data_IF_322849764874
#
_entry.id   IF_322849764874
#
_cell.length_a   1.000
_cell.length_b   1.000
_cell.length_c   1.000
_cell.angle_alpha   90.00
_cell.angle_beta   90.00
_cell.angle_gamma   90.00
#
_symmetry.space_group_name_H-M   'P 1'
#
loop_
_entity.id
_entity.type
_entity.pdbx_description
1 polymer ?
#
# COMPACT_ATOMS: atom_id res chain seq x y z
N UNK A 1 39.94 38.32 -15.35
CA UNK A 1 40.24 38.20 -16.96
C UNK A 1 39.94 36.75 -16.82
N UNK A 2 39.24 36.87 -18.12
CA UNK A 2 38.53 35.13 -18.56
C UNK A 2 39.22 34.41 -19.29
N UNK A 3 39.03 33.02 -19.27
CA UNK A 3 39.16 31.92 -19.70
C UNK A 3 38.79 30.90 -19.19
N UNK A 4 37.23 30.14 -19.77
CA UNK A 4 36.96 29.78 -21.46
C UNK A 4 37.64 28.49 -21.61
N UNK A 5 37.13 27.01 -21.15
CA UNK A 5 36.81 26.21 -22.00
C UNK A 5 38.29 25.45 -22.75
N UNK A 6 38.63 23.84 -22.92
CA UNK A 6 37.43 23.73 -23.86
C UNK A 6 36.79 22.16 -23.63
N UNK A 7 35.52 22.06 -24.35
CA UNK A 7 35.18 20.22 -25.13
C UNK A 7 34.78 19.60 -24.51
N UNK A 8 33.11 19.22 -24.36
CA UNK A 8 32.92 17.90 -24.42
C UNK A 8 33.45 17.03 -25.56
N UNK A 9 34.22 16.35 -25.32
CA UNK A 9 33.89 14.50 -25.99
C UNK A 9 32.60 13.91 -25.81
N UNK A 10 32.22 13.12 -26.85
CA UNK A 10 30.69 12.17 -26.40
C UNK A 10 31.56 10.95 -27.03
N UNK A 11 31.34 10.05 -25.88
CA UNK A 11 30.70 8.07 -26.40
C UNK A 11 31.62 7.23 -25.17
N UNK A 12 31.30 6.43 -25.18
CA UNK A 12 29.82 5.51 -25.61
C UNK A 12 28.99 5.40 -24.43
N UNK A 13 27.47 5.24 -25.17
CA UNK A 13 26.69 3.95 -24.44
C UNK A 13 27.01 3.02 -23.77
N UNK A 14 26.86 2.25 -22.46
CA UNK A 14 26.93 0.68 -22.10
C UNK A 14 25.40 0.62 -22.69
N UNK A 15 25.93 -0.64 -23.81
CA UNK A 15 24.83 -1.51 -23.81
C UNK A 15 24.17 -2.49 -22.71
N UNK A 16 23.01 -2.36 -22.07
CA UNK A 16 21.83 -2.65 -21.65
C UNK A 16 21.77 -4.03 -22.04
N UNK A 17 22.35 -5.59 -21.10
CA UNK A 17 22.09 -6.86 -21.52
C UNK A 17 20.57 -6.92 -21.42
N UNK A 18 19.98 -7.35 -22.59
CA UNK A 18 18.30 -8.15 -22.53
C UNK A 18 18.65 -9.35 -22.23
N UNK A 19 17.79 -9.67 -21.04
CA UNK A 19 17.69 -11.28 -20.99
C UNK A 19 16.78 -11.50 -22.00
N UNK A 20 17.54 -12.14 -21.93
CA UNK A 20 16.52 -13.67 -23.35
C UNK A 20 15.58 -14.77 -22.79
N UNK A 21 14.59 -14.61 -22.48
CA UNK A 21 13.95 -16.26 -22.08
C UNK A 21 14.13 -16.97 -23.50
N UNK A 22 14.73 -18.30 -23.13
CA UNK A 22 14.99 -18.93 -24.40
C UNK A 22 13.72 -20.31 -24.10
N UNK A 23 13.24 -20.49 -25.15
CA UNK A 23 12.65 -21.49 -25.38
C UNK A 23 13.18 -22.76 -25.65
N UNK A 24 13.49 -23.80 -24.66
CA UNK A 24 14.16 -25.05 -24.75
C UNK A 24 13.23 -25.79 -25.86
N UNK A 25 13.10 -26.01 -26.72
CA UNK A 25 12.71 -26.52 -27.71
C UNK A 25 12.73 -26.11 -29.52
N UNK A 26 13.86 -25.50 -29.74
CA UNK A 26 14.01 -25.35 -31.03
C UNK A 26 15.51 -24.88 -31.35
N UNK A 27 16.43 -25.48 -31.40
CA UNK A 27 17.96 -24.84 -31.09
C UNK A 27 18.03 -24.32 -32.77
N UNK A 28 17.61 -22.95 -32.42
CA UNK A 28 17.69 -22.01 -33.98
C UNK A 28 18.21 -20.64 -33.44
N UNK A 29 19.38 -19.70 -33.84
CA UNK A 29 19.73 -18.55 -33.52
C UNK A 29 19.15 -17.88 -34.57
N UNK A 30 18.20 -16.28 -33.89
CA UNK A 30 17.90 -15.71 -34.97
C UNK A 30 19.00 -14.18 -34.28
N UNK A 31 19.52 -13.63 -35.12
CA UNK A 31 20.35 -12.13 -35.40
C UNK A 31 19.21 -11.02 -36.12
N UNK A 32 19.43 -10.16 -34.89
CA UNK A 32 18.70 -9.11 -35.26
C UNK A 32 19.55 -8.21 -36.20
N UNK A 33 19.15 -7.79 -37.27
CA UNK A 33 19.19 -7.43 -38.33
C UNK A 33 18.98 -5.85 -37.90
N UNK A 34 20.18 -4.17 -37.77
CA UNK A 34 19.56 -3.43 -37.89
C UNK A 34 19.49 -2.76 -38.81
N UNK A 35 18.61 -1.95 -39.00
CA UNK A 35 18.15 -1.32 -40.31
C UNK A 35 16.95 0.12 -40.00
N UNK A 36 17.72 1.27 -40.04
CA UNK A 36 17.38 2.65 -40.11
C UNK A 36 16.50 3.10 -41.39
N UNK A 37 15.37 4.02 -41.23
CA UNK A 37 15.01 5.30 -41.46
C UNK A 37 13.94 4.90 -43.05
N UNK A 38 13.12 5.77 -43.46
CA UNK A 38 12.26 5.57 -44.52
C UNK A 38 10.95 6.25 -44.01
N UNK A 39 10.73 7.60 -44.89
CA UNK A 39 9.31 7.70 -44.76
C UNK A 39 8.16 7.33 -46.03
N UNK A 40 6.90 7.53 -45.51
CA UNK A 40 5.79 7.78 -46.53
C UNK A 40 4.74 6.40 -46.87
N UNK A 41 3.47 6.91 -46.47
CA UNK A 41 2.39 6.45 -47.24
C UNK A 41 1.85 5.27 -48.38
N UNK A 42 0.91 4.50 -48.07
CA UNK A 42 -0.26 4.31 -48.08
C UNK A 42 -1.66 3.09 -48.14
N UNK A 43 -1.84 3.19 -47.25
CA UNK A 43 -3.02 2.07 -47.53
C UNK A 43 -3.54 0.80 -47.23
N UNK A 44 -3.94 0.29 -46.07
CA UNK A 44 -4.90 -0.76 -46.30
C UNK A 44 -5.17 -1.26 -44.30
N UNK A 45 -6.54 -0.62 -44.51
CA UNK A 45 -7.14 -1.52 -42.46
C UNK A 45 -7.38 -3.21 -43.38
N UNK A 46 -8.16 -4.08 -42.05
CA UNK A 46 -8.56 -3.92 -40.78
C UNK A 46 -8.01 -4.09 -39.72
N UNK A 47 -8.62 -3.89 -38.72
CA UNK A 47 -10.19 -4.62 -38.06
C UNK A 47 -10.03 -3.66 -36.42
N UNK A 48 -11.19 -3.44 -35.99
CA UNK A 48 -11.92 -2.82 -35.23
C UNK A 48 -11.89 -4.27 -34.09
N UNK A 49 -11.53 -3.76 -32.77
CA UNK A 49 -11.46 -4.46 -31.76
C UNK A 49 -12.41 -4.15 -30.87
N UNK A 50 -13.31 -4.21 -30.35
CA UNK A 50 -14.80 -3.85 -29.75
C UNK A 50 -14.39 -4.17 -28.17
N UNK A 51 -14.16 -4.02 -27.19
CA UNK A 51 -14.26 -3.98 -26.23
C UNK A 51 -15.56 -4.26 -25.47
N UNK A 52 -16.16 -5.58 -24.97
CA UNK A 52 -17.14 -6.12 -24.68
C UNK A 52 -16.98 -6.73 -23.07
N UNK A 53 -17.45 -5.99 -22.09
CA UNK A 53 -17.74 -5.96 -20.85
C UNK A 53 -18.99 -6.85 -20.33
N UNK A 54 -18.29 -7.75 -19.68
CA UNK A 54 -19.18 -8.93 -19.53
C UNK A 54 -20.00 -8.70 -17.75
N UNK A 55 -21.10 -8.32 -17.88
CA UNK A 55 -21.44 -8.16 -16.35
C UNK A 55 -22.51 -9.95 -16.60
N UNK A 56 -22.83 -10.21 -15.41
CA UNK A 56 -23.83 -11.28 -14.82
C UNK A 56 -23.57 -12.60 -15.29
N UNK A 57 -23.60 -13.44 -14.63
CA UNK A 57 -23.56 -14.92 -15.02
C UNK A 57 -25.15 -15.30 -15.37
N UNK A 58 -25.42 -15.60 -16.61
CA UNK A 58 -26.34 -16.57 -16.70
C UNK A 58 -26.51 -16.92 -18.19
N UNK A 59 -26.60 -18.38 -18.60
CA UNK A 59 -26.99 -18.95 -19.75
C UNK A 59 -25.94 -19.65 -20.11
N UNK A 60 -26.13 -20.95 -20.62
CA UNK A 60 -24.55 -22.04 -21.56
C UNK A 60 -25.83 -22.49 -22.69
N UNK A 61 -25.93 -22.00 -23.64
CA UNK A 61 -26.04 -23.15 -24.72
C UNK A 61 -24.81 -23.67 -25.49
N UNK A 62 -24.98 -25.05 -25.94
CA UNK A 62 -23.54 -25.69 -26.90
C UNK A 62 -24.12 -25.54 -28.00
N UNK A 63 -23.71 -25.19 -29.32
CA UNK A 63 -23.52 -26.18 -30.75
C UNK A 63 -22.19 -26.16 -31.00
N UNK A 64 -22.01 -28.01 -31.48
CA UNK A 64 -20.78 -28.34 -32.41
C UNK A 64 -20.79 -28.59 -33.54
N UNK A 65 -19.50 -28.19 -34.20
CA UNK A 65 -19.66 -28.69 -35.70
C UNK A 65 -18.02 -29.51 -35.65
N UNK A 66 -18.18 -30.87 -36.27
CA UNK A 66 -16.98 -31.84 -36.72
C UNK A 66 -16.16 -31.31 -37.46
N UNK A 67 -14.88 -31.41 -37.25
CA UNK A 67 -13.61 -31.53 -38.33
C UNK A 67 -12.02 -31.85 -38.09
N UNK A 68 -11.82 -33.17 -37.28
CA UNK A 68 -10.59 -33.56 -36.96
C UNK A 68 -9.01 -33.44 -37.74
N UNK A 69 -7.81 -33.55 -37.02
CA UNK A 69 -7.75 -33.83 -35.59
C UNK A 69 -6.49 -33.28 -35.49
N UNK A 70 -6.16 -32.82 -33.89
CA UNK A 70 -4.46 -33.06 -33.17
C UNK A 70 -4.64 -34.03 -32.36
N UNK A 71 -3.99 -35.04 -32.58
CA UNK A 71 -2.96 -36.21 -31.86
C UNK A 71 -2.42 -35.63 -30.00
N UNK A 72 -2.96 -35.83 -29.18
CA UNK A 72 -2.35 -35.54 -27.32
C UNK A 72 -2.37 -37.17 -27.11
N UNK A 73 -1.33 -37.34 -26.54
CA UNK A 73 -0.99 -38.61 -25.64
C UNK A 73 -2.01 -38.76 -24.52
N UNK A 74 -2.31 -39.92 -24.11
CA UNK A 74 -2.86 -40.26 -22.85
C UNK A 74 -2.20 -39.96 -21.47
N UNK A 75 -3.06 -39.90 -20.82
CA UNK A 75 -2.80 -40.15 -19.08
C UNK A 75 -4.56 -39.73 -18.46
N UNK A 76 -4.11 -40.91 -17.13
CA UNK A 76 -5.56 -41.48 -16.93
C UNK A 76 -6.94 -40.91 -16.11
N UNK A 77 -7.79 -41.34 -16.71
CA UNK A 77 -9.28 -40.47 -16.17
C UNK A 77 -9.55 -40.98 -14.66
N UNK A 78 -10.09 -39.59 -14.25
CA UNK A 78 -10.89 -39.52 -12.90
C UNK A 78 -12.37 -40.00 -13.66
N UNK A 79 -13.18 -40.77 -13.16
CA UNK A 79 -14.44 -40.40 -13.59
C UNK A 79 -15.69 -40.44 -12.61
N UNK A 80 -16.17 -39.25 -12.85
CA UNK A 80 -17.07 -38.36 -11.75
C UNK A 80 -18.35 -38.69 -12.34
N UNK A 81 -19.04 -39.83 -11.63
CA UNK A 81 -20.49 -40.27 -11.23
C UNK A 81 -21.19 -39.39 -10.58
N UNK A 82 -22.53 -38.76 -11.39
CA UNK A 82 -23.08 -37.40 -10.95
C UNK A 82 -24.53 -38.59 -11.10
N UNK A 83 -25.07 -38.90 -9.79
CA UNK A 83 -26.29 -39.38 -9.32
C UNK A 83 -27.28 -38.31 -9.16
N UNK A 84 -27.84 -38.35 -10.43
CA UNK A 84 -29.65 -37.32 -10.07
C UNK A 84 -30.44 -38.40 -8.67
N UNK A 85 -30.72 -37.65 -7.93
CA UNK A 85 -32.18 -38.40 -7.44
C UNK A 85 -33.46 -37.78 -7.64
N UNK A 86 -34.26 -38.64 -7.64
CA UNK A 86 -35.95 -38.28 -7.78
C UNK A 86 -36.75 -39.27 -7.22
N UNK A 87 -37.93 -38.25 -6.64
CA UNK A 87 -39.20 -39.08 -5.87
C UNK A 87 -38.79 -39.47 -4.66
N UNK A 88 -39.62 -39.24 -3.65
CA UNK A 88 -40.46 -39.61 -2.35
C UNK A 88 -41.34 -40.75 -3.27
N UNK A 89 -42.52 -41.43 -1.59
CA UNK A 89 -42.76 -41.14 -0.78
C UNK A 89 -42.86 -42.26 0.32
N UNK A 90 -42.91 -41.96 1.88
CA UNK A 90 -43.46 -42.71 3.01
C UNK A 90 -43.62 -44.26 2.92
N UNK A 91 -43.11 -44.49 4.40
CA UNK A 91 -43.40 -45.82 4.96
C UNK A 91 -42.69 -45.96 6.05
N UNK A 92 -43.08 -46.20 7.39
CA UNK A 92 -42.29 -46.54 8.69
C UNK A 92 -42.96 -47.59 9.45
N UNK A 93 -43.07 -48.57 10.09
CA UNK A 93 -41.64 -48.61 10.84
C UNK A 93 -40.95 -50.14 10.81
N UNK A 94 -39.97 -50.28 11.26
CA UNK A 94 -39.68 -51.79 12.15
C UNK A 94 -38.33 -52.50 11.81
N UNK A 95 -37.46 -52.62 12.97
CA UNK A 95 -36.78 -53.44 13.27
C UNK A 95 -34.94 -53.29 12.90
N UNK A 96 -34.44 -53.87 13.23
CA UNK A 96 -32.50 -54.14 12.81
C UNK A 96 -31.46 -53.18 12.58
N UNK A 97 -31.22 -52.34 13.62
CA UNK A 97 -29.75 -52.05 13.41
C UNK A 97 -29.22 -52.28 14.13
N UNK A 98 -27.75 -53.29 13.79
CA UNK A 98 -26.69 -53.68 14.33
C UNK A 98 -25.62 -53.19 13.46
N UNK A 99 -24.77 -52.38 14.05
CA UNK A 99 -23.75 -51.88 13.32
C UNK A 99 -23.42 -50.61 12.35
N UNK A 100 -23.17 -49.97 13.10
CA UNK A 100 -22.43 -47.85 12.75
C UNK A 100 -22.13 -47.55 13.17
N UNK A 101 -20.48 -47.54 13.04
CA UNK A 101 -19.68 -46.91 13.28
C UNK A 101 -18.90 -45.59 14.42
N UNK A 102 -18.50 -46.16 15.13
CA UNK A 102 -17.80 -45.81 16.01
C UNK A 102 -16.63 -45.16 15.76
N UNK A 103 -16.54 -44.50 14.33
CA UNK A 103 -15.19 -43.80 13.93
C UNK A 103 -15.42 -42.12 14.47
N UNK A 104 -15.09 -41.97 15.92
CA UNK A 104 -14.60 -40.65 16.44
C UNK A 104 -13.40 -40.07 15.69
N UNK A 105 -14.44 -39.12 14.67
CA UNK A 105 -13.36 -38.44 13.72
C UNK A 105 -12.35 -37.60 14.68
N UNK A 106 -11.05 -37.79 14.98
CA UNK A 106 -10.31 -37.38 14.88
C UNK A 106 -9.99 -36.15 13.76
N UNK A 107 -10.64 -35.12 13.88
CA UNK A 107 -10.75 -34.00 13.04
C UNK A 107 -9.13 -32.76 13.92
N UNK A 108 -7.88 -33.70 12.68
CA UNK A 108 -6.73 -33.11 12.90
C UNK A 108 -7.55 -31.90 11.81
N UNK A 109 -7.67 -30.54 12.86
CA UNK A 109 -7.46 -29.52 11.52
C UNK A 109 -6.15 -29.43 11.50
N UNK A 110 -5.73 -28.75 10.22
CA UNK A 110 -4.58 -28.88 10.03
C UNK A 110 -4.17 -27.25 10.69
N UNK A 111 -3.32 -27.84 11.69
CA UNK A 111 -2.41 -26.37 12.53
C UNK A 111 -1.65 -25.88 11.00
N UNK A 112 -1.83 -24.44 10.78
CA UNK A 112 -0.52 -24.15 10.24
C UNK A 112 -0.12 -24.16 11.51
N UNK A 113 1.36 -25.20 11.56
CA UNK A 113 2.57 -24.41 12.41
C UNK A 113 2.93 -23.49 12.31
N UNK A 114 2.80 -22.42 13.06
CA UNK A 114 3.99 -21.29 12.79
C UNK A 114 5.72 -21.95 13.39
N UNK A 115 6.34 -21.67 12.21
CA UNK A 115 7.50 -22.26 12.23
C UNK A 115 8.52 -21.48 13.64
N UNK A 116 9.06 -22.15 14.30
CA UNK A 116 9.87 -21.51 15.14
C UNK A 116 10.84 -20.60 14.59
N UNK A 117 11.49 -19.26 15.21
CA UNK A 117 12.38 -18.83 15.03
C UNK A 117 13.48 -19.94 15.30
N UNK A 118 14.67 -19.33 14.15
CA UNK A 118 15.85 -19.86 13.98
C UNK A 118 16.69 -19.48 14.67
N UNK A 119 16.54 -17.97 15.48
CA UNK A 119 17.39 -17.38 16.28
C UNK A 119 16.22 -16.67 16.82
N UNK A 120 16.55 -15.94 18.25
CA UNK A 120 15.86 -14.90 18.92
C UNK A 120 17.07 -14.12 19.70
N UNK A 121 16.97 -12.70 19.52
CA UNK A 121 18.20 -11.70 20.12
C UNK A 121 16.74 -10.98 20.68
N UNK A 122 16.82 -10.94 22.30
CA UNK A 122 16.62 -9.81 23.10
C UNK A 122 17.45 -9.23 23.99
N UNK A 123 17.53 -8.03 24.32
CA UNK A 123 17.68 -7.38 25.68
C UNK A 123 17.13 -6.38 26.08
N UNK A 124 17.48 -5.45 26.70
CA UNK A 124 16.56 -4.16 27.41
C UNK A 124 17.91 -3.25 27.89
N UNK A 125 17.88 -2.15 27.35
CA UNK A 125 18.92 -1.22 26.98
C UNK A 125 18.23 -0.38 27.95
N UNK A 126 19.03 0.95 28.41
CA UNK A 126 18.46 1.92 28.98
C UNK A 126 18.37 3.06 28.04
N UNK A 127 17.76 4.15 28.10
CA UNK A 127 16.78 5.07 27.43
C UNK A 127 16.27 6.10 28.11
N UNK A 128 16.57 7.47 27.83
CA UNK A 128 16.02 8.41 28.43
C UNK A 128 14.19 8.34 27.97
N UNK A 129 13.52 9.30 28.62
CA UNK A 129 12.01 9.29 28.14
C UNK A 129 11.77 9.69 27.14
N UNK A 130 12.51 10.84 26.84
CA UNK A 130 12.67 11.56 25.48
C UNK A 130 13.87 11.74 24.76
N UNK A 131 14.23 10.31 24.59
CA UNK A 131 15.48 9.51 23.55
C UNK A 131 14.44 9.43 22.68
N UNK A 132 15.67 8.75 21.19
CA UNK A 132 15.00 8.41 20.44
C UNK A 132 15.40 6.70 20.18
N UNK A 133 14.40 6.27 19.54
CA UNK A 133 14.89 4.55 18.77
C UNK A 133 14.63 4.95 17.29
N UNK A 134 15.89 3.80 16.88
CA UNK A 134 16.27 3.91 15.25
C UNK A 134 15.74 2.12 14.97
N UNK A 135 14.91 1.85 14.35
CA UNK A 135 15.08 0.10 13.20
C UNK A 135 14.92 0.62 11.95
N UNK A 136 16.15 -0.12 11.20
CA UNK A 136 16.17 -0.41 9.81
C UNK A 136 16.43 -2.26 9.93
N UNK A 137 15.07 -2.61 9.32
CA UNK A 137 15.22 -3.81 8.70
C UNK A 137 14.58 -3.76 7.44
N UNK A 138 14.48 -5.00 7.08
CA UNK A 138 13.94 -5.62 5.42
C UNK A 138 12.70 -6.05 5.26
N UNK A 139 12.86 -7.40 5.75
CA UNK A 139 11.25 -7.85 5.94
C UNK A 139 11.12 -8.57 7.09
N UNK A 140 9.25 -8.71 7.15
CA UNK A 140 8.96 -9.91 8.60
C UNK A 140 7.72 -8.51 9.16
N UNK A 141 8.09 -8.28 10.54
CA UNK A 141 6.68 -7.82 11.19
C UNK A 141 7.81 -6.66 12.51
N UNK A 142 6.95 -5.21 12.48
CA UNK A 142 7.75 -4.35 13.67
C UNK A 142 6.69 -3.91 15.06
N UNK A 143 6.15 -4.66 15.57
CA UNK A 143 5.49 -4.36 16.46
C UNK A 143 5.76 -3.41 17.43
N UNK A 144 5.22 -2.34 18.11
CA UNK A 144 5.53 -1.38 18.81
C UNK A 144 4.74 -1.01 19.67
N UNK A 145 4.83 -1.24 20.53
CA UNK A 145 4.00 -0.70 22.07
C UNK A 145 5.17 0.00 22.96
N UNK A 146 4.20 0.91 23.83
CA UNK A 146 4.63 2.02 24.74
C UNK A 146 4.72 1.40 26.46
N UNK A 147 5.70 1.93 27.15
CA UNK A 147 5.35 1.99 28.86
C UNK A 147 5.58 3.37 29.20
N UNK A 148 5.47 3.54 30.93
CA UNK A 148 6.21 4.63 31.69
C UNK A 148 7.60 3.79 32.40
N UNK A 149 8.46 3.81 31.31
CA UNK A 149 9.85 2.88 32.12
C UNK A 149 11.31 3.94 30.96
N UNK A 150 12.01 4.29 31.44
CA UNK A 150 13.33 4.94 30.79
C UNK A 150 14.35 3.73 30.44
N UNK A 151 13.63 3.02 29.91
CA UNK A 151 14.27 1.58 29.02
C UNK A 151 13.60 1.66 27.69
N UNK A 152 13.97 0.67 26.74
CA UNK A 152 14.25 0.05 25.52
C UNK A 152 13.97 -1.49 25.90
N UNK A 153 12.88 -2.28 25.68
CA UNK A 153 12.88 -4.15 25.29
C UNK A 153 12.62 -3.84 23.92
N UNK A 154 13.31 -4.85 23.29
CA UNK A 154 13.31 -5.45 22.21
C UNK A 154 13.33 -7.26 22.12
N UNK A 155 13.03 -7.33 21.46
CA UNK A 155 13.08 -8.93 21.17
C UNK A 155 12.92 -8.76 19.47
N UNK A 156 14.19 -9.67 18.91
CA UNK A 156 13.91 -9.78 17.30
C UNK A 156 14.04 -11.37 16.99
N UNK A 157 13.00 -12.09 16.15
CA UNK A 157 12.91 -13.25 15.73
C UNK A 157 13.37 -13.36 14.39
N UNK A 158 14.27 -13.92 13.94
CA UNK A 158 14.87 -14.30 12.81
C UNK A 158 14.18 -15.53 12.70
N UNK A 159 13.92 -15.28 11.19
CA UNK A 159 13.29 -16.36 10.98
C UNK A 159 14.09 -17.45 9.46
N UNK A 160 14.25 -18.78 9.72
CA UNK A 160 14.69 -19.75 9.13
C UNK A 160 14.07 -19.38 7.44
N UNK A 161 15.08 -19.71 6.56
CA UNK A 161 14.58 -20.11 5.06
C UNK A 161 15.55 -21.20 4.52
N UNK A 162 14.82 -21.70 3.34
CA UNK A 162 15.12 -22.72 3.17
C UNK A 162 16.80 -22.97 2.61
N UNK A 163 17.31 -21.99 2.35
CA UNK A 163 18.64 -21.53 1.97
C UNK A 163 19.54 -21.25 3.23
N UNK A 164 19.06 -21.23 4.27
CA UNK A 164 19.74 -20.33 5.60
C UNK A 164 18.54 -21.29 6.95
N UNK A 165 18.88 -22.23 6.96
CA UNK A 165 17.91 -22.84 8.19
C UNK A 165 18.09 -22.29 9.47
N UNK A 166 19.38 -22.05 9.48
CA UNK A 166 19.61 -21.20 11.17
C UNK A 166 20.07 -19.90 11.10
N UNK A 167 19.51 -19.31 10.02
CA UNK A 167 19.95 -17.77 9.71
C UNK A 167 21.01 -17.02 10.12
N UNK A 168 22.17 -18.01 9.62
CA UNK A 168 23.53 -17.84 10.68
C UNK A 168 24.18 -16.53 9.56
N UNK A 169 23.57 -16.10 8.75
CA UNK A 169 23.66 -14.54 8.15
C UNK A 169 23.34 -13.56 8.39
N UNK A 170 22.37 -13.40 9.38
CA UNK A 170 21.48 -12.40 9.43
C UNK A 170 22.17 -12.21 11.12
N UNK A 171 22.54 -10.86 11.25
CA UNK A 171 22.65 -10.25 12.46
C UNK A 171 21.96 -8.90 13.11
N UNK A 172 21.80 -8.96 14.12
CA UNK A 172 20.94 -7.69 14.87
C UNK A 172 21.94 -6.58 15.45
N UNK A 173 22.29 -5.82 14.97
CA UNK A 173 23.07 -4.69 15.39
C UNK A 173 22.52 -3.47 16.45
N UNK A 174 22.42 -3.56 17.65
CA UNK A 174 21.95 -2.70 18.28
C UNK A 174 23.46 -1.47 19.30
N UNK A 175 23.14 -0.64 18.74
CA UNK A 175 23.97 0.90 18.84
C UNK A 175 23.10 1.37 19.93
N UNK A 176 23.51 1.69 21.07
CA UNK A 176 22.86 2.46 21.88
C UNK A 176 23.77 3.44 23.13
N UNK A 177 23.09 4.65 23.53
CA UNK A 177 23.48 5.29 24.35
C UNK A 177 22.21 5.59 25.47
N UNK A 178 22.89 6.67 26.20
CA UNK A 178 21.43 7.28 26.82
C UNK A 178 20.02 8.13 26.58
N UNK A 179 20.74 8.54 24.64
CA UNK A 179 19.28 9.38 24.34
C UNK A 179 19.13 8.73 22.96
N UNK A 180 19.80 7.50 22.65
CA UNK A 180 19.51 6.63 21.28
C UNK A 180 19.85 5.32 20.97
N UNK A 181 18.76 5.04 20.83
CA UNK A 181 19.07 3.15 20.51
C UNK A 181 18.90 3.29 18.90
N UNK A 182 19.78 2.64 18.39
CA UNK A 182 19.63 2.45 16.77
C UNK A 182 19.61 0.32 17.06
N UNK A 183 18.72 -0.39 16.52
CA UNK A 183 18.64 -1.49 15.93
C UNK A 183 18.67 -1.67 14.13
N UNK A 184 19.80 -2.45 13.70
CA UNK A 184 19.58 -2.63 12.52
C UNK A 184 19.88 -4.36 12.42
N UNK A 185 18.95 -4.63 11.33
CA UNK A 185 19.16 -5.72 10.72
C UNK A 185 19.88 -6.03 9.33
N UNK A 186 21.15 -6.83 9.95
CA UNK A 186 22.74 -6.87 8.85
C UNK A 186 22.44 -8.29 7.98
N UNK A 187 22.25 -8.60 6.89
CA UNK A 187 22.64 -9.69 5.89
C UNK A 187 24.24 -9.67 5.98
N UNK A 188 25.26 -10.49 6.04
CA UNK A 188 26.30 -10.84 5.49
C UNK A 188 26.29 -12.40 4.88
N UNK A 189 25.84 -11.53 3.22
CA UNK A 189 26.56 -12.44 2.07
C UNK A 189 27.71 -12.51 2.01
N UNK A 190 28.58 -14.06 2.27
CA UNK A 190 29.60 -14.77 2.13
C UNK A 190 29.51 -14.93 0.52
N UNK A 191 30.24 -13.82 -0.45
CA UNK A 191 31.24 -13.84 -1.28
C UNK A 191 31.13 -12.39 -1.88
N UNK A 192 31.70 -11.51 -2.18
CA UNK A 192 32.77 -10.26 -2.37
C UNK A 192 31.62 -9.50 -4.03
N UNK A 193 30.59 -9.91 -4.30
CA UNK A 193 30.12 -8.75 -5.17
C UNK A 193 28.48 -8.49 -4.92
N UNK A 194 28.04 -8.89 -3.97
CA UNK A 194 26.35 -8.32 -3.54
C UNK A 194 26.38 -8.00 -1.92
N UNK A 195 26.49 -6.78 -1.98
CA UNK A 195 26.09 -6.19 -0.57
C UNK A 195 24.27 -6.08 -1.00
N UNK A 196 24.01 -7.00 -0.23
CA UNK A 196 21.93 -6.85 -0.59
C UNK A 196 21.34 -6.67 0.04
N UNK A 197 21.48 -5.97 1.39
CA UNK A 197 20.70 -5.10 2.17
C UNK A 197 21.88 -4.99 3.46
N UNK A 198 21.65 -3.43 4.08
CA UNK A 198 23.18 -3.14 4.87
C UNK A 198 23.75 -1.39 4.38
N UNK A 199 24.37 -1.52 5.29
CA UNK A 199 25.09 0.67 4.95
C UNK A 199 26.81 0.16 4.46
N UNK A 200 26.80 1.15 3.74
CA UNK A 200 28.52 1.09 3.09
C UNK A 200 28.64 2.42 3.05
N UNK A 201 29.95 2.52 2.77
CA UNK A 201 30.63 3.93 2.51
C UNK A 201 29.92 4.89 2.16
N UNK A 202 29.14 4.74 1.28
CA UNK A 202 28.18 5.53 0.31
C UNK A 202 26.84 6.18 0.68
N UNK A 203 26.02 4.79 1.75
CA UNK A 203 24.46 4.77 2.39
C UNK A 203 23.95 3.43 2.33
N UNK A 204 23.07 3.64 2.80
CA UNK A 204 21.92 2.28 2.53
C UNK A 204 21.70 1.57 0.99
N UNK A 205 22.17 -0.06 1.33
CA UNK A 205 21.85 -0.38 -0.19
C UNK A 205 20.76 -1.87 0.18
N UNK A 206 20.07 -1.82 -1.60
CA UNK A 206 19.10 -2.70 -1.41
C UNK A 206 19.58 -3.18 -2.58
N UNK A 207 18.68 -4.88 -2.61
CA UNK A 207 18.61 -5.79 -3.31
C UNK A 207 19.69 -7.52 -3.42
N UNK A 208 18.81 -8.41 -2.95
CA UNK A 208 19.20 -9.58 -2.75
C UNK A 208 17.67 -10.57 -3.27
N UNK A 209 18.12 -11.67 -3.62
CA UNK A 209 16.96 -12.50 -2.93
C UNK A 209 16.99 -13.64 -2.36
N UNK A 210 16.02 -13.88 -1.23
CA UNK A 210 16.32 -14.49 0.08
C UNK A 210 16.78 -14.14 1.17
N UNK A 211 16.41 -12.73 1.73
CA UNK A 211 16.10 -12.00 3.12
C UNK A 211 15.51 -12.62 4.09
N UNK A 212 16.23 -13.38 4.95
CA UNK A 212 15.31 -13.84 6.21
C UNK A 212 14.38 -13.25 6.91
N UNK A 213 13.31 -13.43 6.96
CA UNK A 213 12.16 -11.94 7.72
C UNK A 213 12.44 -12.36 9.18
N UNK A 214 12.61 -10.77 10.02
CA UNK A 214 13.06 -10.51 11.05
C UNK A 214 11.97 -9.82 12.03
N UNK A 215 11.18 -10.45 12.95
CA UNK A 215 9.91 -10.23 13.23
C UNK A 215 10.52 -9.49 14.85
N UNK A 216 10.18 -7.90 14.66
CA UNK A 216 10.63 -7.50 16.07
C UNK A 216 9.57 -7.11 16.96
N UNK A 217 9.36 -7.05 18.15
CA UNK A 217 8.50 -6.70 19.80
C UNK A 217 9.44 -5.93 20.43
N UNK A 218 8.70 -4.63 19.72
CA UNK A 218 9.44 -3.23 20.89
C UNK A 218 8.79 -2.68 21.90
N UNK A 219 9.27 -2.65 23.07
CA UNK A 219 8.45 -1.95 23.75
C UNK A 219 9.44 -0.81 24.63
N UNK A 220 8.81 0.52 24.35
CA UNK A 220 9.56 1.62 24.17
C UNK A 220 9.07 2.69 25.68
N UNK A 221 9.70 3.43 26.16
CA UNK A 221 8.85 5.01 26.33
C UNK A 221 8.32 5.67 25.71
N UNK A 222 6.87 6.37 26.15
CA UNK A 222 5.77 6.68 25.66
C UNK A 222 5.90 7.82 24.93
N UNK A 223 7.17 8.92 25.69
CA UNK A 223 7.16 9.88 25.28
C UNK A 223 9.14 10.00 23.94
N UNK A 224 9.55 8.65 23.86
CA UNK A 224 10.32 8.42 23.25
C UNK A 224 10.13 9.11 21.42
N UNK A 225 11.06 9.12 20.80
CA UNK A 225 10.85 9.31 19.23
C UNK A 225 11.07 8.03 18.56
N UNK A 226 10.19 7.73 17.37
CA UNK A 226 10.27 6.48 16.76
C UNK A 226 10.50 6.84 15.27
N UNK A 227 11.50 6.13 14.53
CA UNK A 227 12.45 6.17 13.33
C UNK A 227 12.40 4.49 12.86
N UNK A 228 11.38 4.10 11.97
CA UNK A 228 11.46 2.73 11.20
C UNK A 228 11.72 3.00 9.75
N UNK A 229 12.88 2.50 9.63
CA UNK A 229 13.22 2.26 7.54
C UNK A 229 13.32 0.95 7.52
N UNK A 230 12.55 0.60 6.54
CA UNK A 230 12.07 -0.44 6.09
C UNK A 230 11.73 -0.69 4.88
N UNK A 231 11.46 -2.17 3.93
CA UNK A 231 11.23 -2.46 3.04
C UNK A 231 9.81 -2.79 2.94
N UNK A 232 9.77 -3.97 3.54
CA UNK A 232 8.05 -5.09 3.41
C UNK A 232 7.58 -5.42 4.39
N UNK A 233 8.12 -4.79 5.64
CA UNK A 233 7.22 -5.12 6.72
C UNK A 233 5.89 -4.84 7.24
N UNK A 234 5.22 -5.85 7.99
CA UNK A 234 3.92 -5.46 8.56
C UNK A 234 4.82 -4.26 9.57
N UNK A 235 4.01 -2.92 9.94
CA UNK A 235 4.36 -2.78 11.16
C UNK A 235 2.94 -1.99 11.51
N UNK A 236 3.39 -2.10 12.82
CA UNK A 236 2.37 -1.89 13.76
C UNK A 236 2.74 -1.26 15.32
N UNK A 237 2.44 0.27 15.40
CA UNK A 237 2.56 1.43 16.28
C UNK A 237 1.64 1.45 17.31
N UNK A 238 1.53 1.68 18.46
CA UNK A 238 0.62 1.75 19.53
C UNK A 238 1.13 2.42 20.58
N UNK A 239 0.17 3.60 20.76
CA UNK A 239 0.78 4.41 22.21
C UNK A 239 1.73 5.30 22.45
N UNK A 240 2.43 5.64 21.35
CA UNK A 240 3.32 6.56 21.09
C UNK A 240 2.83 8.25 21.57
N UNK A 241 4.04 9.29 22.12
CA UNK A 241 3.57 10.09 22.05
C UNK A 241 4.79 11.10 21.58
N UNK A 242 5.92 10.58 21.40
CA UNK A 242 6.71 11.10 20.69
C UNK A 242 6.94 11.01 19.59
N UNK A 243 7.38 11.97 18.44
CA UNK A 243 7.07 11.96 17.34
C UNK A 243 7.65 10.35 16.66
N UNK A 244 6.96 9.92 15.41
CA UNK A 244 6.91 9.15 14.33
C UNK A 244 7.12 9.43 13.45
N UNK A 245 8.10 8.40 12.85
CA UNK A 245 8.57 8.76 11.49
C UNK A 245 8.68 7.29 10.83
N UNK A 246 8.37 7.09 9.86
CA UNK A 246 7.84 5.83 8.90
C UNK A 246 8.53 6.05 7.19
N UNK A 247 9.35 5.14 6.88
CA UNK A 247 9.87 4.99 5.77
C UNK A 247 10.06 3.52 5.27
N UNK A 248 9.14 3.59 4.24
CA UNK A 248 8.75 2.09 3.87
C UNK A 248 8.75 1.93 2.94
N UNK A 249 9.23 0.81 1.42
CA UNK A 249 8.77 0.61 0.10
C UNK A 249 7.02 -0.11 0.30
N UNK A 250 6.75 -0.59 0.92
CA UNK A 250 5.64 -1.88 1.06
C UNK A 250 5.52 -2.22 2.26
N UNK A 251 3.81 -2.78 2.08
CA UNK A 251 3.68 -3.59 3.55
C UNK A 251 2.55 -2.97 4.03
N UNK A 252 1.54 -3.27 4.96
CA UNK A 252 0.43 -2.83 5.75
C UNK A 252 1.36 -1.89 6.74
N UNK A 253 0.98 -0.81 7.33
CA UNK A 253 0.73 0.44 8.09
C UNK A 253 -0.51 0.54 9.10
N UNK A 254 0.07 -0.05 10.44
CA UNK A 254 -1.22 0.43 11.26
C UNK A 254 -0.36 1.17 12.53
N UNK A 255 -1.20 2.61 12.87
CA UNK A 255 -0.51 3.52 13.74
C UNK A 255 -2.40 3.95 14.41
N UNK A 256 -2.03 3.26 15.80
CA UNK A 256 -2.92 3.48 16.73
C UNK A 256 -2.60 4.31 17.85
N UNK A 257 -3.70 4.98 18.87
CA UNK A 257 -3.70 5.67 20.09
C UNK A 257 -2.52 6.67 20.06
N UNK A 258 -2.09 7.48 18.90
CA UNK A 258 -1.17 8.40 19.29
C UNK A 258 -1.02 9.53 19.56
N UNK A 259 -0.15 10.69 19.64
CA UNK A 259 -0.16 11.84 20.50
C UNK A 259 1.00 12.92 19.72
N UNK A 260 1.92 12.03 19.29
CA UNK A 260 2.88 12.93 18.64
C UNK A 260 2.53 13.21 16.47
N UNK A 261 3.06 13.80 16.51
CA UNK A 261 3.07 13.82 15.21
C UNK A 261 3.09 12.86 14.40
N UNK A 262 2.73 12.21 13.50
CA UNK A 262 3.03 11.49 12.37
C UNK A 262 3.48 11.55 10.94
N UNK A 263 4.58 11.25 10.58
CA UNK A 263 5.58 11.80 9.28
C UNK A 263 5.25 9.84 8.39
N UNK A 264 4.65 9.92 7.51
CA UNK A 264 4.69 8.25 7.03
C UNK A 264 5.27 8.52 5.57
N UNK A 265 6.67 7.72 4.48
CA UNK A 265 7.03 7.90 3.37
C UNK A 265 6.85 6.54 3.14
N UNK A 266 6.03 6.96 1.76
CA UNK A 266 5.70 5.16 1.17
C UNK A 266 5.94 5.13 -0.58
N UNK A 267 5.85 3.85 -0.71
CA UNK A 267 6.25 3.72 -2.40
C UNK A 267 4.74 3.10 -2.20
N UNK A 268 4.44 1.84 -1.96
CA UNK A 268 2.98 0.92 -2.05
C UNK A 268 2.62 0.41 -0.51
N UNK A 269 1.96 1.31 0.05
CA UNK A 269 1.09 0.88 1.44
C UNK A 269 -0.35 1.16 1.22
N UNK A 270 -0.60 0.09 2.48
CA UNK A 270 -2.22 0.64 2.95
C UNK A 270 -2.08 0.95 4.19
N UNK A 271 -2.64 2.17 4.67
CA UNK A 271 -2.39 3.09 5.78
C UNK A 271 -3.47 2.67 6.68
N UNK A 272 -3.70 2.61 7.82
CA UNK A 272 -4.58 2.88 8.98
C UNK A 272 -4.45 3.42 10.01
N UNK A 273 -4.60 4.89 10.32
CA UNK A 273 -4.44 5.58 11.52
C UNK A 273 -5.82 5.79 12.13
N UNK A 274 -5.62 5.32 13.26
CA UNK A 274 -6.91 5.52 14.16
C UNK A 274 -6.35 6.03 15.28
N UNK A 275 -7.27 7.53 16.08
CA UNK A 275 -7.26 8.16 17.53
C UNK A 275 -5.72 8.52 17.12
N UNK A 276 -5.48 9.57 16.53
CA UNK A 276 -4.10 10.70 16.49
C UNK A 276 -4.74 12.04 17.20
N UNK A 277 -3.50 12.52 17.81
CA UNK A 277 -4.03 14.01 18.81
C UNK A 277 -2.86 14.31 18.27
N UNK A 278 -2.22 15.09 17.04
CA UNK A 278 -1.24 15.62 16.24
C UNK A 278 -1.24 15.64 14.75
N UNK A 279 -0.42 16.46 14.58
CA UNK A 279 -0.57 16.60 12.50
C UNK A 279 0.32 14.77 12.17
N UNK A 280 -1.03 14.99 10.64
CA UNK A 280 -0.68 13.41 10.36
C UNK A 280 0.23 14.03 9.02
N UNK A 281 1.61 13.54 8.31
CA UNK A 281 1.67 13.92 7.20
C UNK A 281 1.50 12.33 6.37
N UNK A 282 1.53 12.13 5.31
CA UNK A 282 1.45 10.95 4.28
C UNK A 282 2.25 12.04 2.82
N UNK A 283 3.33 10.78 2.31
CA UNK A 283 3.83 10.61 1.20
C UNK A 283 3.79 9.86 0.34
N UNK A 284 3.05 9.22 -0.39
CA UNK A 284 3.08 8.04 -0.96
C UNK A 284 2.60 8.18 -2.44
N UNK A 285 3.47 6.95 -2.94
CA UNK A 285 3.41 6.80 -4.81
C UNK A 285 2.09 5.91 -4.86
N UNK A 286 1.84 4.91 -4.46
CA UNK A 286 0.55 4.43 -4.73
C UNK A 286 -0.12 3.79 -3.01
N UNK A 287 -1.22 3.82 -2.83
CA UNK A 287 -1.83 2.79 -1.62
C UNK A 287 -3.30 3.68 -1.31
N UNK A 288 -3.63 2.53 -0.16
CA UNK A 288 -5.07 3.08 0.74
C UNK A 288 -4.72 3.41 1.73
N UNK A 289 -5.59 4.90 1.90
CA UNK A 289 -5.58 5.23 3.64
C UNK A 289 -6.48 5.69 4.06
N UNK A 290 -6.72 4.83 4.67
CA UNK A 290 -8.36 4.80 6.01
C UNK A 290 -7.81 5.56 7.47
N UNK A 291 -8.09 6.52 7.47
CA UNK A 291 -8.26 7.42 8.65
C UNK A 291 -9.07 7.60 9.51
N UNK A 292 -9.20 7.07 10.89
CA UNK A 292 -10.23 7.78 11.34
C UNK A 292 -10.00 8.34 13.12
N UNK A 293 -10.84 9.17 13.64
CA UNK A 293 -10.64 10.03 14.76
C UNK A 293 -9.19 10.73 14.54
N UNK A 294 -9.35 11.62 13.98
CA UNK A 294 -7.39 12.61 13.73
C UNK A 294 -7.92 14.27 14.26
N UNK A 295 -7.32 14.44 15.04
CA UNK A 295 -7.21 15.44 15.51
C UNK A 295 -6.16 16.11 15.33
N UNK A 296 -5.85 17.59 14.28
CA UNK A 296 -5.15 17.87 14.16
C UNK A 296 -5.04 18.63 12.44
N UNK A 297 -3.62 18.98 11.98
CA UNK A 297 -3.53 19.15 10.31
C UNK A 297 -3.24 17.53 9.72
N UNK A 298 -4.29 17.49 8.79
CA UNK A 298 -3.87 16.06 8.12
C UNK A 298 -3.13 17.02 6.75
N UNK A 299 -2.16 16.38 6.02
CA UNK A 299 -1.74 16.07 4.38
C UNK A 299 -0.90 15.34 4.03
N UNK A 300 -1.96 14.87 2.82
CA UNK A 300 -1.52 13.57 1.94
C UNK A 300 -0.83 14.45 0.47
N UNK A 301 0.36 13.89 -0.08
CA UNK A 301 0.41 13.77 -1.56
C UNK A 301 0.20 12.77 -1.56
N UNK A 302 0.32 12.28 -2.94
CA UNK A 302 0.44 10.87 -3.83
C UNK A 302 -0.10 11.34 -5.08
N UNK A 303 0.64 10.04 -5.44
CA UNK A 303 0.57 9.86 -6.90
C UNK A 303 -0.78 9.46 -7.46
N UNK A 304 -1.21 8.26 -7.32
CA UNK A 304 -2.41 7.48 -7.02
C UNK A 304 -3.14 6.76 -6.09
N UNK A 305 -3.94 7.10 -5.70
CA UNK A 305 -4.61 6.65 -4.32
C UNK A 305 -5.75 7.08 -3.71
N UNK A 306 -6.12 6.43 -2.79
CA UNK A 306 -7.36 6.76 -2.17
C UNK A 306 -7.55 6.91 -0.69
N UNK A 307 -8.01 8.08 0.00
CA UNK A 307 -7.87 8.45 0.68
C UNK A 307 -9.86 8.37 1.41
N UNK A 308 -9.46 7.78 2.71
CA UNK A 308 -10.51 7.72 3.11
C UNK A 308 -10.63 8.23 4.75
N UNK A 309 -11.08 9.82 5.49
CA UNK A 309 -10.88 9.86 6.28
C UNK A 309 -11.97 10.47 7.54
N UNK A 310 -12.64 9.71 8.20
CA UNK A 310 -13.77 9.85 9.16
C UNK A 310 -13.16 10.68 10.56
N UNK A 311 -14.06 11.51 10.82
CA UNK A 311 -14.51 12.24 12.22
C UNK A 311 -12.50 13.31 12.38
N UNK A 312 -12.25 14.07 11.19
CA UNK A 312 -11.45 15.31 11.12
C UNK A 312 -12.10 16.04 11.80
N UNK A 313 -10.98 16.22 13.14
CA UNK A 313 -11.06 17.92 13.70
C UNK A 313 -9.72 18.27 13.56
N UNK A 314 -9.54 19.49 12.34
CA UNK A 314 -8.56 20.25 11.92
C UNK A 314 -8.77 20.52 10.50
N UNK A 315 -7.68 20.62 9.79
CA UNK A 315 -7.33 20.75 7.92
C UNK A 315 -6.70 19.54 7.23
N UNK A 316 -7.61 19.72 5.75
CA UNK A 316 -7.00 19.15 5.63
C UNK A 316 -6.32 19.67 4.23
N UNK A 317 -4.86 18.98 3.86
CA UNK A 317 -4.31 19.10 2.80
C UNK A 317 -4.29 17.91 1.77
N UNK A 318 -5.25 17.85 0.56
CA UNK A 318 -4.85 16.75 -0.19
C UNK A 318 -4.38 17.28 -1.78
N UNK A 319 -3.14 16.42 -1.65
CA UNK A 319 -2.60 16.41 -3.41
C UNK A 319 -2.60 15.54 -4.19
N UNK A 320 -3.38 14.99 -5.41
CA UNK A 320 -3.10 13.66 -5.79
C UNK A 320 -3.17 14.05 -7.41
N UNK A 321 -2.83 13.02 -8.19
CA UNK A 321 -2.76 12.82 -9.48
C UNK A 321 -3.96 12.41 -9.88
N UNK A 322 -3.64 10.92 -9.37
CA UNK A 322 -5.23 10.02 -9.72
C UNK A 322 -5.55 9.46 -8.70
N UNK A 323 -6.59 10.56 -8.12
CA UNK A 323 -6.65 9.93 -6.44
C UNK A 323 -8.32 10.25 -6.03
N UNK A 324 -8.96 9.52 -5.31
CA UNK A 324 -10.14 9.84 -4.81
C UNK A 324 -10.24 10.12 -3.19
N UNK A 325 -10.55 11.19 -2.85
CA UNK A 325 -10.74 11.54 -1.61
C UNK A 325 -12.03 11.63 -1.02
N UNK A 326 -12.34 10.79 0.17
CA UNK A 326 -14.13 11.03 0.83
C UNK A 326 -13.57 11.59 2.53
N UNK A 327 -13.94 12.56 2.86
CA UNK A 327 -13.60 13.48 3.78
C UNK A 327 -14.43 13.25 5.05
N UNK A 328 -14.74 13.53 6.16
CA UNK A 328 -15.50 13.58 6.77
C UNK A 328 -15.45 14.61 8.17
N UNK A 329 -15.63 15.52 8.20
CA UNK A 329 -15.26 16.10 9.38
C UNK A 329 -16.41 16.74 10.65
N UNK A 330 -15.07 16.44 11.68
CA UNK A 330 -15.95 16.38 13.28
C UNK A 330 -16.12 17.85 13.31
N UNK A 331 -15.26 18.61 13.21
CA UNK A 331 -15.19 20.48 12.85
C UNK A 331 -14.00 20.66 11.74
N UNK A 332 -13.93 21.71 10.98
CA UNK A 332 -13.14 22.74 10.00
C UNK A 332 -12.63 23.40 11.36
N UNK A 333 -11.24 23.36 11.27
CA UNK A 333 -10.60 24.16 12.60
C UNK A 333 -9.53 25.52 11.63
N UNK A 334 -9.18 25.15 10.31
CA UNK A 334 -8.63 25.75 9.48
C UNK A 334 -8.56 25.34 8.42
N UNK A 335 -7.96 25.98 7.11
CA UNK A 335 -7.87 25.91 5.65
C UNK A 335 -8.20 24.57 4.87
N UNK A 336 -9.17 24.25 4.10
CA UNK A 336 -9.16 22.79 3.46
C UNK A 336 -8.84 22.77 1.85
N UNK A 337 -7.77 22.05 1.50
CA UNK A 337 -7.42 22.48 0.07
C UNK A 337 -7.36 20.99 -0.49
N UNK A 338 -8.11 20.56 -1.30
CA UNK A 338 -8.21 19.28 -2.01
C UNK A 338 -7.87 19.85 -3.80
N UNK A 339 -6.47 19.54 -4.50
CA UNK A 339 -6.21 19.12 -5.20
C UNK A 339 -6.36 17.81 -6.00
N UNK A 340 -6.94 17.48 -7.52
CA UNK A 340 -6.97 16.48 -7.57
C UNK A 340 -6.89 16.31 -9.71
N UNK A 341 -5.89 15.88 -10.09
CA UNK A 341 -5.98 15.90 -12.02
C UNK A 341 -7.12 14.66 -12.10
N UNK A 342 -7.09 13.72 -12.12
CA UNK A 342 -8.18 12.59 -12.23
C UNK A 342 -8.49 12.14 -11.08
N UNK A 343 -9.80 12.09 -10.41
CA UNK A 343 -10.55 11.57 -9.52
C UNK A 343 -11.55 12.61 -8.93
N UNK A 344 -12.34 11.85 -7.85
CA UNK A 344 -13.20 12.08 -6.85
C UNK A 344 -13.19 13.02 -5.55
N UNK A 345 -13.67 13.79 -5.48
CA UNK A 345 -13.71 14.41 -4.36
C UNK A 345 -15.07 14.60 -3.49
N UNK A 346 -14.82 13.96 -2.12
CA UNK A 346 -16.41 13.64 -1.99
C UNK A 346 -15.69 14.26 0.35
N UNK A 347 -16.62 15.40 0.23
CA UNK A 347 -16.02 16.37 1.56
C UNK A 347 -17.39 16.51 2.38
N UNK A 348 -18.01 15.66 3.25
CA UNK A 348 -18.68 15.97 4.26
C UNK A 348 -17.76 16.71 5.39
N UNK A 349 -19.08 18.19 5.70
CA UNK A 349 -19.07 18.94 6.72
C UNK A 349 -20.04 19.06 7.78
N UNK A 350 -19.95 19.29 8.61
CA UNK A 350 -21.48 19.63 9.49
C UNK A 350 -22.05 21.22 9.23
N UNK A 351 -23.41 21.02 8.63
CA UNK A 351 -24.07 22.00 8.32
C UNK A 351 -23.99 22.93 8.45
N UNK A 352 -23.42 23.49 9.72
CA UNK A 352 -23.66 25.23 10.34
C UNK A 352 -22.25 25.31 10.52
N UNK A 353 -21.25 25.01 9.00
CA UNK A 353 -19.72 25.01 8.96
C UNK A 353 -19.87 26.27 8.53
N UNK A 354 -19.05 27.50 8.91
CA UNK A 354 -18.77 28.42 7.58
C UNK A 354 -17.58 28.75 7.42
N UNK A 355 -17.86 28.68 5.74
CA UNK A 355 -16.81 28.33 4.67
C UNK A 355 -16.49 29.37 3.55
N UNK A 356 -15.46 29.52 3.66
CA UNK A 356 -15.23 30.67 2.41
C UNK A 356 -14.92 29.75 1.14
N UNK A 357 -15.81 29.59 -0.10
CA UNK A 357 -15.44 28.06 -0.92
C UNK A 357 -14.79 29.11 -1.71
N UNK A 358 -13.78 28.49 -2.42
CA UNK A 358 -12.84 28.77 -3.63
C UNK A 358 -12.73 27.41 -4.54
N UNK A 359 -13.58 27.48 -5.93
CA UNK A 359 -12.66 26.18 -7.15
C UNK A 359 -12.19 27.07 -7.93
N UNK A 360 -11.40 25.81 -8.70
CA UNK A 360 -11.22 26.01 -9.78
C UNK A 360 -10.88 24.94 -10.40
N UNK A 361 -12.24 24.48 -11.11
CA UNK A 361 -12.35 23.69 -12.49
C UNK A 361 -12.52 23.92 -13.87
N UNK A 362 -12.06 22.89 -14.50
CA UNK A 362 -12.01 22.42 -15.47
C UNK A 362 -13.03 21.73 -16.30
N UNK A 363 -13.37 21.95 -17.63
CA UNK A 363 -14.97 22.12 -18.54
C UNK A 363 -15.42 20.91 -17.63
N UNK A 364 -14.49 19.25 -17.57
CA UNK A 364 -15.09 18.17 -17.05
C UNK A 364 -15.52 17.55 -15.57
N UNK A 365 -15.68 18.33 -15.03
CA UNK A 365 -16.05 18.47 -13.81
C UNK A 365 -17.31 18.65 -13.23
N UNK A 366 -18.23 17.88 -12.38
CA UNK A 366 -19.12 18.05 -11.88
C UNK A 366 -19.18 18.23 -10.60
N UNK A 367 -19.85 19.31 -9.65
CA UNK A 367 -20.02 19.90 -8.64
C UNK A 367 -21.38 19.21 -7.82
N UNK A 368 -21.65 18.60 -6.98
CA UNK A 368 -22.93 18.37 -6.18
C UNK A 368 -22.63 18.94 -4.83
N UNK A 369 -23.61 19.97 -4.59
CA UNK A 369 -23.74 20.38 -2.99
C UNK A 369 -24.99 20.14 -2.51
N UNK A 370 -24.83 20.21 -1.03
CA UNK A 370 -25.93 19.94 -0.26
C UNK A 370 -26.03 21.51 0.42
N UNK A 371 -25.37 22.08 0.12
CA UNK A 371 -25.10 23.66 -0.01
C UNK A 371 -26.17 24.37 -0.98
N UNK A 372 -26.88 25.71 -0.59
CA UNK A 372 -27.01 26.58 -1.78
C UNK A 372 -25.90 27.25 -2.16
N UNK A 373 -25.06 26.98 -3.52
CA UNK A 373 -24.33 27.36 -3.71
C UNK A 373 -25.02 28.77 -4.60
N UNK A 374 -26.36 28.71 -5.17
CA UNK A 374 -26.39 29.52 -6.36
C UNK A 374 -26.20 31.30 -6.59
N UNK A 375 -26.08 31.88 -4.88
CA UNK A 375 -25.42 32.60 -5.20
C UNK A 375 -24.05 33.37 -5.03
N UNK A 376 -23.19 32.44 -5.13
CA UNK A 376 -21.86 32.68 -5.27
C UNK A 376 -21.70 31.67 -6.81
N UNK A 377 -22.00 31.21 -7.36
CA UNK A 377 -21.54 30.45 -8.67
C UNK A 377 -21.18 31.49 -9.54
N UNK A 378 -20.05 31.41 -10.04
CA UNK A 378 -19.60 32.64 -11.26
C UNK A 378 -19.17 31.62 -12.34
N UNK A 379 -18.18 32.01 -13.25
CA UNK A 379 -17.99 31.05 -14.57
C UNK A 379 -19.49 31.03 -15.62
N UNK A 380 -19.26 30.43 -16.69
CA UNK A 380 -20.70 30.27 -17.95
C UNK A 380 -21.50 29.04 -17.19
N UNK A 381 -22.81 28.78 -18.20
CA UNK A 381 -23.21 28.19 -17.66
C UNK A 381 -22.32 26.07 -17.58
N UNK A 382 -21.46 26.38 -18.77
CA UNK A 382 -21.29 25.24 -19.04
C UNK A 382 -19.67 24.88 -18.15
N UNK A 383 -18.96 26.53 -17.67
CA UNK A 383 -17.89 26.20 -16.54
C UNK A 383 -18.08 26.36 -15.66
N UNK A 384 -18.96 26.08 -14.53
CA UNK A 384 -18.88 26.52 -13.19
C UNK A 384 -17.64 26.80 -12.41
N UNK A 385 -17.74 27.55 -11.83
CA UNK A 385 -17.16 27.35 -10.57
C UNK A 385 -17.41 28.44 -9.15
N UNK A 386 -17.15 28.51 -8.38
CA UNK A 386 -17.94 29.21 -7.02
C UNK A 386 -16.76 29.88 -5.79
N UNK A 387 -17.36 31.48 -5.90
CA UNK A 387 -16.48 31.47 -5.21
C UNK A 387 -17.01 32.81 -3.88
N UNK A 388 -17.22 32.16 -2.46
CA UNK A 388 -17.61 33.72 -1.60
C UNK A 388 -18.04 32.11 -0.36
N UNK A 389 -18.55 33.20 0.55
CA UNK A 389 -18.98 32.90 1.85
C UNK A 389 -20.69 31.84 1.98
N UNK A 390 -19.93 30.54 2.62
CA UNK A 390 -21.28 29.46 2.70
C UNK A 390 -21.13 29.90 4.69
N UNK A 391 -22.55 30.31 4.92
CA UNK A 391 -22.86 30.25 6.09
C UNK A 391 -22.71 31.43 6.87
N UNK A 392 -21.63 32.25 6.19
CA UNK A 392 -21.13 34.01 6.27
C UNK A 392 -19.71 33.44 6.98
N UNK A 393 -18.52 32.58 6.09
CA UNK A 393 -17.47 32.77 5.60
C UNK A 393 -16.60 31.70 6.39
N UNK A 394 -15.02 31.90 6.85
CA UNK A 394 -14.51 30.93 7.61
C UNK A 394 -13.10 30.49 7.27
N UNK A 395 -12.64 29.60 7.43
CA UNK A 395 -11.70 29.36 6.89
C UNK A 395 -11.83 28.87 5.09
N UNK A 396 -10.68 28.76 4.44
CA UNK A 396 -10.79 28.85 2.98
C UNK A 396 -11.00 27.11 2.91
N UNK A 397 -11.83 26.62 1.94
CA UNK A 397 -12.23 25.52 1.38
C UNK A 397 -11.97 26.02 -0.02
N UNK A 398 -10.55 25.68 -0.46
CA UNK A 398 -10.12 25.67 -2.08
C UNK A 398 -9.85 23.74 -2.83
N UNK A 399 -10.86 23.59 -3.80
CA UNK A 399 -10.88 22.97 -4.51
C UNK A 399 -10.81 22.76 -6.37
N UNK A 400 -9.78 22.33 -6.20
CA UNK A 400 -9.13 22.16 -7.69
C UNK A 400 -9.60 20.52 -8.41
N UNK A 401 -9.88 20.91 -9.60
CA UNK A 401 -9.94 19.55 -10.08
C UNK A 401 -10.11 19.64 -11.78
N UNK A 402 -9.22 18.55 -12.44
CA UNK A 402 -9.53 19.08 -14.07
C UNK A 402 -10.57 18.05 -14.29
N UNK A 403 -10.53 16.67 -13.96
CA UNK A 403 -11.50 15.52 -14.45
C UNK A 403 -12.13 14.75 -12.98
N UNK A 404 -13.19 15.06 -13.20
CA UNK A 404 -13.99 14.11 -11.89
C UNK A 404 -15.17 14.60 -11.33
N UNK A 405 -15.62 13.82 -10.12
CA UNK A 405 -16.81 13.96 -9.61
C UNK A 405 -16.63 14.58 -8.23
N UNK A 406 -17.06 16.33 -8.06
CA UNK A 406 -16.81 16.88 -6.49
C UNK A 406 -18.03 16.60 -5.84
N UNK A 407 -17.94 16.47 -4.66
CA UNK A 407 -19.46 16.36 -3.88
C UNK A 407 -19.29 16.76 -2.51
N UNK A 408 -19.55 18.38 -2.09
CA UNK A 408 -19.96 18.59 -0.70
C UNK A 408 -21.41 18.24 -0.25
N UNK A 409 -21.31 17.73 0.77
CA UNK A 409 -22.58 16.76 1.50
C UNK A 409 -22.15 17.25 3.07
N UNK A 410 -23.76 17.22 3.58
CA UNK A 410 -23.70 17.39 5.08
C UNK A 410 -24.11 16.28 5.44
N UNK A 411 -23.11 16.15 7.35
CA UNK A 411 -23.74 15.12 7.70
C UNK A 411 -24.84 15.01 8.20
#
# INVERSE_FOLDING_TARGET
MNAAGPSHGKGPWAARQGIACADARSGRTLFPLVGTAGTRKHGRAPARCGFISATSVTDWRVFSFDGMPLRVPAGPSIVCCAVTSSLMPRSVPSLCALLAAAVLGLGVAPSVAAQDPARTVEDTVPLAADGAVAVDTHEGTITVTTWERDRVRYEAEIMPTDEDPDAEKVTIQARTNDERLRLATDHEDGDDESTVFGFDEDGFRWGGIDIPAVHYTIRMPRSAALRLDDHESAIEVTGLAGALRIDTHEGPVTVTDQRGAVTIDSHESSLSITNQDGDVTLDTHEGRMDLRNIAGRLSVDTHEGTLSVEELEGSLRFDAHDGTVSASFATVTDDVHVSTHDGDATLTLPPTSGIDLNTDFDDDVDLRSDFDLSAIRIGDEDEPNYRGDINGGGPELYLEADDGDVALRTR
#
